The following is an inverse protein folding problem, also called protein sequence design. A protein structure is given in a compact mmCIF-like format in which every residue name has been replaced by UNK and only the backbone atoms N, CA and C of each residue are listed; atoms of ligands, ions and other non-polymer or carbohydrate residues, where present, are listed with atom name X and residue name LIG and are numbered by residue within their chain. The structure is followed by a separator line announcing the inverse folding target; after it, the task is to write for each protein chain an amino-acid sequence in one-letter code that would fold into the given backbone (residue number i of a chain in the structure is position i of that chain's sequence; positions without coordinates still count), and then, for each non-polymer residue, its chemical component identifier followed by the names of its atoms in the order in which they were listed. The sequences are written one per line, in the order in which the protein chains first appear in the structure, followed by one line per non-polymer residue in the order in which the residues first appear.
data_IF_078177557643
#
_entry.id   IF_078177557643
#
_cell.length_a   1.000
_cell.length_b   1.000
_cell.length_c   1.000
_cell.angle_alpha   90.00
_cell.angle_beta   90.00
_cell.angle_gamma   90.00
#
_symmetry.space_group_name_H-M   'P 1'
#
loop_
_entity.id
_entity.type
_entity.pdbx_description
1 polymer ?
#
# COMPACT_ATOMS: atom_id res chain seq x y z
N UNK A 1 31.29 1.58 -15.19
CA UNK A 1 29.61 2.18 -15.28
C UNK A 1 29.64 3.01 -14.95
N UNK A 2 28.79 3.95 -15.29
CA UNK A 2 28.48 5.76 -14.52
C UNK A 2 27.49 5.03 -13.42
N UNK A 3 27.51 5.92 -12.30
CA UNK A 3 26.73 5.60 -10.92
C UNK A 3 24.89 6.55 -11.69
N UNK A 4 24.33 5.07 -11.00
CA UNK A 4 22.67 5.81 -10.86
C UNK A 4 22.72 6.89 -10.04
N UNK A 5 21.89 8.16 -10.33
CA UNK A 5 21.68 9.52 -9.79
C UNK A 5 20.01 9.32 -10.13
N UNK A 6 19.72 8.69 -8.53
CA UNK A 6 18.44 8.54 -8.29
C UNK A 6 17.70 10.13 -7.55
N UNK A 7 16.90 10.65 -8.25
CA UNK A 7 16.18 12.25 -7.11
C UNK A 7 14.52 11.42 -6.88
N UNK A 8 14.68 11.33 -5.85
CA UNK A 8 13.60 10.42 -5.20
C UNK A 8 12.87 11.76 -4.28
N UNK A 9 11.61 11.76 -4.95
CA UNK A 9 10.17 12.39 -4.76
C UNK A 9 9.30 12.20 -3.92
N UNK A 10 9.20 12.72 -2.56
CA UNK A 10 7.98 12.00 -2.01
C UNK A 10 6.56 12.18 -2.71
N UNK A 11 5.48 11.50 -2.84
CA UNK A 11 4.51 11.92 -3.42
C UNK A 11 3.42 11.65 -2.80
N UNK A 12 3.67 11.08 -1.74
CA UNK A 12 2.40 10.86 -0.64
C UNK A 12 2.87 10.61 0.42
N UNK A 13 2.05 11.35 1.59
CA UNK A 13 2.00 11.23 3.34
C UNK A 13 0.77 11.01 3.79
N UNK A 14 0.64 9.73 3.75
CA UNK A 14 -0.83 9.89 4.98
C UNK A 14 -0.27 8.95 6.32
N UNK A 15 -0.86 9.42 7.57
CA UNK A 15 -0.63 8.65 8.77
C UNK A 15 -2.29 7.76 8.74
N UNK A 16 -1.79 6.62 8.91
CA UNK A 16 -2.38 5.07 9.35
C UNK A 16 -2.02 3.93 9.95
N UNK A 17 -2.86 3.30 10.81
CA UNK A 17 -2.35 1.99 11.38
C UNK A 17 -1.82 1.53 10.51
N UNK A 18 -0.54 0.13 10.94
CA UNK A 18 0.62 -0.61 10.01
C UNK A 18 0.06 -0.94 9.12
N UNK A 19 0.60 -0.08 7.72
CA UNK A 19 0.09 -0.97 6.29
C UNK A 19 0.62 -2.52 6.31
N UNK A 20 0.10 -3.27 5.80
CA UNK A 20 0.63 -4.75 5.79
C UNK A 20 1.03 -5.24 4.15
N UNK A 21 0.20 -4.73 3.07
CA UNK A 21 0.62 -4.67 1.91
C UNK A 21 0.30 -3.64 1.20
N UNK A 22 0.81 -3.16 -0.21
CA UNK A 22 -0.07 -2.14 -0.62
C UNK A 22 -0.06 -2.81 -2.53
N UNK A 23 -0.57 -1.92 -3.29
CA UNK A 23 -0.78 -2.12 -4.62
C UNK A 23 -0.94 -0.96 -5.53
N UNK A 24 -0.52 -0.79 -6.80
CA UNK A 24 -0.73 0.18 -7.54
C UNK A 24 -1.81 0.03 -8.84
N UNK A 25 -2.75 0.99 -8.95
CA UNK A 25 -3.71 0.33 -9.96
C UNK A 25 -2.62 0.62 -11.40
N UNK A 26 -3.46 0.05 -12.14
CA UNK A 26 -2.62 0.45 -13.69
C UNK A 26 -2.26 1.01 -14.69
N UNK A 27 -3.74 1.54 -14.50
CA UNK A 27 -3.93 3.02 -15.14
C UNK A 27 -3.82 4.58 -14.21
N UNK A 28 -4.57 4.43 -13.35
CA UNK A 28 -5.47 5.23 -12.57
C UNK A 28 -4.27 5.74 -11.47
N UNK A 29 -4.16 7.11 -11.11
CA UNK A 29 -3.11 7.26 -9.82
C UNK A 29 -3.42 6.75 -8.71
N UNK A 30 -3.86 5.78 -8.16
CA UNK A 30 -4.34 5.07 -7.02
C UNK A 30 -3.61 4.03 -6.91
N UNK A 31 -3.36 3.89 -5.65
CA UNK A 31 -2.87 3.22 -4.29
C UNK A 31 -3.49 2.19 -3.29
N UNK A 32 -3.71 1.07 -3.22
CA UNK A 32 -4.56 0.77 -2.43
C UNK A 32 -3.49 0.08 -1.25
N UNK A 33 -3.71 0.12 -0.30
CA UNK A 33 -3.10 0.21 0.87
C UNK A 33 -3.72 -0.76 2.19
N UNK A 34 -4.26 -2.15 2.41
CA UNK A 34 -4.60 -2.96 3.14
C UNK A 34 -3.18 -2.65 4.84
N UNK A 35 -4.57 -2.19 5.89
CA UNK A 35 -3.92 -2.34 7.26
C UNK A 35 -4.52 -3.26 8.39
N UNK A 36 -3.15 -3.17 9.01
CA UNK A 36 -3.17 -4.50 10.44
C UNK A 36 -5.04 -4.36 11.22
N UNK A 37 -5.38 -3.45 11.04
CA UNK A 37 -6.59 -3.53 11.48
C UNK A 37 -7.55 -3.32 10.92
N UNK A 38 -7.47 -3.84 9.56
CA UNK A 38 -9.14 -4.24 8.95
C UNK A 38 -9.19 -3.89 8.01
N UNK A 39 -8.55 -2.37 7.93
CA UNK A 39 -9.22 -1.29 6.76
C UNK A 39 -8.29 -1.56 5.45
N UNK A 40 -9.28 -1.28 4.80
CA UNK A 40 -8.49 -0.72 3.18
C UNK A 40 -8.92 0.16 2.69
N UNK A 41 -7.45 1.34 2.24
CA UNK A 41 -7.51 2.47 1.55
C UNK A 41 -7.37 2.53 0.30
N UNK A 42 -7.98 2.86 -0.64
CA UNK A 42 -7.94 3.43 -1.43
C UNK A 42 -7.37 5.19 -1.54
N UNK A 43 -6.17 5.46 -2.53
CA UNK A 43 -5.87 6.88 -2.42
C UNK A 43 -5.03 7.49 -3.75
N UNK A 44 -5.85 8.22 -3.96
CA UNK A 44 -5.19 9.13 -4.97
C UNK A 44 -3.36 9.97 -4.73
N UNK A 45 -2.70 9.57 -5.59
CA UNK A 45 -0.92 9.63 -4.61
C UNK A 45 -0.98 10.70 -5.68
N UNK A 46 -1.40 11.49 -6.82
CA UNK A 46 -0.74 12.51 -7.16
C UNK A 46 -1.18 13.68 -6.28
N UNK A 47 -2.65 13.89 -5.81
CA UNK A 47 -3.66 15.13 -5.07
C UNK A 47 -3.19 14.33 -3.27
N UNK A 48 -2.78 13.41 -3.27
CA UNK A 48 -3.26 12.94 -1.75
C UNK A 48 -4.12 12.81 -1.00
N UNK A 49 -5.79 12.18 -1.87
CA UNK A 49 -6.73 12.08 -1.51
C UNK A 49 -6.81 10.68 -1.08
N UNK A 50 -7.70 10.97 -0.08
CA UNK A 50 -8.07 9.41 0.27
C UNK A 50 -9.75 9.20 -0.80
N UNK A 51 -9.52 8.29 -1.80
CA UNK A 51 -10.60 8.24 -2.49
C UNK A 51 -11.59 7.39 -1.99
N UNK A 52 -11.11 6.27 -1.37
CA UNK A 52 -12.12 5.55 -0.42
C UNK A 52 -11.41 5.03 0.46
N UNK A 53 -11.92 4.37 1.43
CA UNK A 53 -11.82 3.67 2.95
C UNK A 53 -13.09 2.55 2.83
N UNK A 54 -12.49 1.36 3.27
CA UNK A 54 -13.00 0.18 3.42
C UNK A 54 -13.14 -0.14 4.93
N UNK A 55 -13.99 -0.43 5.35
CA UNK A 55 -13.87 -0.74 7.04
C UNK A 55 -14.64 -2.10 6.67
N UNK A 56 -14.06 -2.94 8.19
CA UNK A 56 -14.57 -4.41 8.17
C UNK A 56 -14.60 -5.50 6.52
N UNK A 57 -13.43 -5.88 6.40
CA UNK A 57 -13.83 -7.19 5.48
C UNK A 57 -13.23 -8.19 6.43
N UNK A 58 -14.31 -9.14 6.74
CA UNK A 58 -13.86 -10.31 7.65
C UNK A 58 -13.12 -11.41 6.59
N UNK A 59 -12.54 -10.34 5.26
CA UNK A 59 -11.70 -11.49 4.63
C UNK A 59 -9.99 -11.75 5.88
N UNK A 60 -10.13 -12.62 5.86
CA UNK A 60 -8.59 -12.94 6.48
C UNK A 60 -7.59 -12.34 6.14
N UNK A 61 -6.84 -11.14 6.33
CA UNK A 61 -5.94 -10.79 5.52
C UNK A 61 -4.73 -11.74 5.77
N UNK A 62 -4.31 -12.76 6.34
CA UNK A 62 -3.53 -13.69 6.67
C UNK A 62 -3.00 -14.24 5.10
N UNK A 63 -3.82 -14.66 4.00
CA UNK A 63 -3.23 -14.91 2.34
C UNK A 63 -2.76 -13.37 2.13
N UNK A 64 -2.50 -12.55 2.47
CA UNK A 64 -1.71 -11.30 1.95
C UNK A 64 -0.63 -11.42 1.91
N UNK A 65 0.29 -12.10 3.32
CA UNK A 65 1.01 -12.19 3.85
C UNK A 65 2.22 -12.81 2.60
N UNK A 66 3.16 -12.00 2.06
CA UNK A 66 3.97 -13.02 1.39
C UNK A 66 4.37 -14.68 2.22
N UNK A 67 4.31 -15.97 2.43
CA UNK A 67 4.86 -16.52 2.99
C UNK A 67 6.38 -16.94 2.55
N UNK A 68 7.00 -15.96 2.93
CA UNK A 68 8.45 -16.53 3.29
C UNK A 68 8.98 -17.50 3.69
N UNK A 69 8.23 -18.28 3.77
CA UNK A 69 8.36 -19.69 4.23
C UNK A 69 9.87 -20.35 4.48
N UNK A 70 10.71 -20.09 5.11
CA UNK A 70 12.46 -20.44 5.44
C UNK A 70 11.99 -21.55 6.18
N UNK A 71 11.84 -23.08 5.15
CA UNK A 71 12.39 -24.04 6.05
C UNK A 71 13.47 -24.09 6.22
N UNK A 72 13.60 -24.37 7.64
CA UNK A 72 15.13 -24.86 8.51
C UNK A 72 15.02 -26.51 7.60
#
# INVERSE_FOLDING_TARGET
GMPLRLDVKRKLLARSDRVKCVDLHPTEPWLLAALYNGNVHIWNYENQQLVKSFEKSSIKLEKMTNKTTTRE
#
